data_IF_814967347919
#
_entry.id   IF_814967347919
#
_cell.length_a   1.000
_cell.length_b   1.000
_cell.length_c   1.000
_cell.angle_alpha   90.00
_cell.angle_beta   90.00
_cell.angle_gamma   90.00
#
_symmetry.space_group_name_H-M   'P 1'
#
loop_
_entity.id
_entity.type
_entity.pdbx_description
1 polymer ?
#
# COMPACT_ATOMS: atom_id res chain seq x y z
N UNK A 1 8.34 -41.94 -9.30
CA UNK A 1 7.86 -42.06 -7.80
C UNK A 1 7.86 -40.95 -7.15
N UNK A 2 6.86 -39.83 -7.08
CA UNK A 2 7.20 -38.65 -6.62
C UNK A 2 5.50 -38.86 -5.43
N UNK A 3 5.23 -39.19 -5.01
CA UNK A 3 3.80 -39.07 -3.87
C UNK A 3 2.81 -38.22 -4.22
N UNK A 4 1.58 -38.59 -4.42
CA UNK A 4 0.51 -37.53 -4.11
C UNK A 4 0.12 -37.50 -2.88
N UNK A 5 0.12 -36.51 -2.39
CA UNK A 5 -1.10 -35.95 -1.15
C UNK A 5 -2.53 -35.21 -1.54
N UNK A 6 -3.47 -36.19 -1.52
CA UNK A 6 -5.11 -36.31 -1.30
C UNK A 6 -5.47 -34.95 -0.24
N UNK A 7 -5.38 -33.90 -1.04
CA UNK A 7 -6.47 -32.86 0.14
C UNK A 7 -7.97 -33.59 -0.35
N UNK A 8 -8.73 -33.92 0.90
CA UNK A 8 -9.63 -34.29 1.32
C UNK A 8 -10.70 -32.68 1.25
N UNK A 9 -12.16 -33.29 0.37
CA UNK A 9 -12.84 -32.27 0.54
C UNK A 9 -14.09 -32.32 1.41
N UNK A 10 -14.06 -31.12 2.39
CA UNK A 10 -15.21 -31.04 3.22
C UNK A 10 -15.89 -29.97 3.15
N UNK A 11 -17.52 -29.61 3.28
CA UNK A 11 -18.68 -29.20 3.73
C UNK A 11 -18.69 -27.52 3.43
N UNK A 12 -19.75 -27.32 2.74
CA UNK A 12 -20.39 -26.42 2.22
C UNK A 12 -20.97 -25.95 4.05
N UNK A 13 -20.52 -24.46 3.75
CA UNK A 13 -21.14 -23.93 5.15
C UNK A 13 -21.64 -22.55 5.08
N UNK A 14 -22.41 -21.82 4.23
CA UNK A 14 -23.16 -20.44 4.43
C UNK A 14 -22.74 -19.94 5.89
N UNK A 15 -22.36 -18.34 5.93
CA UNK A 15 -22.29 -17.71 7.45
C UNK A 15 -21.50 -16.74 7.28
N UNK A 16 -22.00 -16.02 6.87
CA UNK A 16 -21.62 -14.08 6.79
C UNK A 16 -21.09 -13.96 8.15
N UNK A 17 -20.14 -14.35 8.76
CA UNK A 17 -19.85 -13.40 10.04
C UNK A 17 -19.43 -11.92 9.74
N UNK A 18 -20.57 -11.21 10.39
CA UNK A 18 -20.50 -9.88 11.17
C UNK A 18 -19.91 -9.68 12.52
N UNK A 19 -18.74 -9.61 12.80
CA UNK A 19 -17.89 -9.64 13.50
C UNK A 19 -18.60 -8.25 14.62
N UNK A 20 -18.70 -7.99 15.50
CA UNK A 20 -19.03 -6.78 16.57
C UNK A 20 -17.66 -6.10 16.54
N UNK A 21 -17.92 -5.16 16.15
CA UNK A 21 -16.86 -3.98 16.74
C UNK A 21 -16.70 -3.43 17.95
N UNK A 22 -15.09 -3.84 18.25
CA UNK A 22 -14.64 -3.46 19.53
C UNK A 22 -13.27 -3.91 19.65
N UNK A 23 -11.88 -2.71 19.72
CA UNK A 23 -10.75 -3.35 19.96
C UNK A 23 -10.13 -3.68 18.84
N UNK A 24 -8.67 -3.02 18.59
CA UNK A 24 -7.56 -3.65 17.88
C UNK A 24 -7.18 -4.83 17.95
N UNK A 25 -6.37 -5.60 16.86
CA UNK A 25 -5.93 -6.77 17.04
C UNK A 25 -5.85 -7.47 18.01
N UNK A 26 -5.82 -8.25 18.61
CA UNK A 26 -5.49 -8.89 19.82
C UNK A 26 -4.00 -9.29 19.58
N UNK A 27 -2.64 -8.42 20.34
CA UNK A 27 -1.16 -8.38 20.14
C UNK A 27 -0.98 -10.34 20.18
N UNK A 28 -0.48 -10.93 18.86
CA UNK A 28 -0.37 -11.98 18.44
C UNK A 28 -0.15 -12.59 18.06
N UNK A 29 -0.84 -12.06 16.58
CA UNK A 29 -0.95 -13.20 15.34
C UNK A 29 -0.23 -12.43 14.25
N UNK A 30 0.72 -12.93 13.57
CA UNK A 30 1.30 -12.65 12.64
C UNK A 30 2.61 -13.12 12.42
N UNK A 31 3.69 -12.65 11.37
CA UNK A 31 4.90 -13.18 11.16
C UNK A 31 5.35 -11.68 12.17
N UNK A 32 4.78 -10.59 12.57
CA UNK A 32 5.90 -9.89 13.20
C UNK A 32 4.85 -9.94 15.04
N UNK A 33 4.46 -10.56 15.37
CA UNK A 33 3.56 -10.58 16.50
C UNK A 33 4.64 -10.62 17.77
N UNK A 34 4.59 -9.46 18.62
CA UNK A 34 5.59 -8.74 19.65
C UNK A 34 6.61 -7.96 19.06
N UNK A 35 6.47 -7.04 18.10
CA UNK A 35 7.37 -6.33 17.12
C UNK A 35 6.35 -5.55 17.88
N UNK A 36 6.99 -4.03 18.57
CA UNK A 36 6.86 -3.05 18.53
C UNK A 36 7.15 -1.50 18.20
N UNK A 37 6.40 -0.81 17.29
CA UNK A 37 6.42 -0.06 16.21
C UNK A 37 6.13 1.28 16.93
N UNK A 38 6.29 2.35 16.72
CA UNK A 38 6.42 4.03 17.15
C UNK A 38 6.52 4.92 15.70
N UNK A 39 4.98 5.06 15.12
CA UNK A 39 4.67 6.00 13.93
C UNK A 39 4.54 7.50 14.40
N UNK A 40 5.64 8.49 13.93
CA UNK A 40 4.88 9.49 14.40
C UNK A 40 3.83 10.32 13.02
N UNK A 41 3.01 10.22 13.12
CA UNK A 41 2.05 10.72 11.97
C UNK A 41 2.23 11.76 10.80
N UNK A 42 1.69 11.14 9.62
CA UNK A 42 2.25 11.62 8.34
C UNK A 42 1.09 11.59 7.33
N UNK A 43 1.34 11.37 5.97
CA UNK A 43 0.56 11.13 4.86
C UNK A 43 1.02 10.63 4.47
N UNK A 44 0.67 9.70 3.61
CA UNK A 44 1.29 9.21 2.11
C UNK A 44 1.92 7.66 3.13
N UNK A 45 3.74 7.60 2.72
CA UNK A 45 4.10 6.42 2.03
C UNK A 45 4.38 5.62 3.90
N UNK A 46 5.07 6.76 4.75
CA UNK A 46 5.03 6.19 6.30
C UNK A 46 3.91 5.83 6.93
N UNK A 47 2.37 6.29 6.49
CA UNK A 47 1.02 5.54 7.13
C UNK A 47 1.17 4.38 6.88
N UNK A 48 1.35 3.88 5.43
CA UNK A 48 0.85 3.00 4.11
C UNK A 48 2.15 2.06 4.98
N UNK A 49 2.99 2.49 4.94
CA UNK A 49 4.53 1.61 5.98
C UNK A 49 3.85 0.78 7.18
N UNK A 50 3.62 1.76 8.14
CA UNK A 50 2.86 1.19 9.49
C UNK A 50 1.84 1.02 9.14
N UNK A 51 0.95 0.47 8.71
CA UNK A 51 0.14 -0.09 8.22
C UNK A 51 0.00 -2.01 7.81
N UNK A 52 0.67 -2.16 7.35
CA UNK A 52 2.05 -3.02 6.56
C UNK A 52 2.40 -3.85 7.60
N UNK A 53 3.42 -3.61 8.70
CA UNK A 53 3.70 -3.70 9.66
C UNK A 53 2.63 -4.30 10.84
N UNK A 54 1.38 -3.15 10.90
CA UNK A 54 0.19 -3.58 12.08
C UNK A 54 -0.20 -5.06 11.22
N UNK A 55 -0.56 -4.93 9.88
CA UNK A 55 -1.69 -6.51 9.31
C UNK A 55 -0.31 -7.33 8.80
N UNK A 56 0.96 -7.52 9.19
CA UNK A 56 1.79 -8.55 9.46
C UNK A 56 1.58 -8.63 11.37
N UNK A 57 1.24 -8.21 12.12
CA UNK A 57 1.17 -8.52 13.60
C UNK A 57 2.04 -7.53 14.46
N UNK A 58 2.46 -6.90 14.37
CA UNK A 58 3.48 -6.00 14.95
C UNK A 58 2.15 -4.86 15.59
N UNK A 59 2.50 -4.22 16.97
CA UNK A 59 2.11 -3.29 17.89
C UNK A 59 2.61 -2.18 17.08
N UNK A 60 1.36 -1.18 16.67
CA UNK A 60 1.76 -0.37 15.81
C UNK A 60 1.00 0.97 17.12
N UNK A 61 1.79 1.89 17.41
CA UNK A 61 1.15 3.19 18.01
C UNK A 61 1.53 4.10 17.03
N UNK A 62 0.71 4.83 16.74
CA UNK A 62 0.43 6.23 16.23
C UNK A 62 0.45 7.51 17.04
N UNK A 63 1.82 8.15 17.01
CA UNK A 63 1.41 9.49 17.21
C UNK A 63 1.03 10.99 16.76
N UNK A 64 -0.03 11.19 17.15
CA UNK A 64 -0.89 12.05 16.24
C UNK A 64 -0.64 13.64 17.08
N UNK A 65 -0.93 14.48 16.54
CA UNK A 65 -1.29 16.04 17.09
C UNK A 65 -2.31 16.12 17.86
N UNK A 66 -2.26 16.95 18.92
CA UNK A 66 -3.35 17.15 19.69
C UNK A 66 -4.32 17.71 18.57
N UNK A 67 -3.81 18.80 18.01
CA UNK A 67 -5.10 19.86 16.85
C UNK A 67 -4.91 19.70 15.68
N UNK A 68 -4.39 18.30 15.03
CA UNK A 68 -4.32 18.62 13.93
C UNK A 68 -5.81 17.72 13.30
N UNK A 69 -6.06 18.41 11.50
CA UNK A 69 -6.69 17.79 10.92
C UNK A 69 -6.54 16.24 10.43
N UNK A 70 -7.85 15.88 10.01
CA UNK A 70 -7.82 14.22 9.45
C UNK A 70 -7.64 14.88 7.75
N UNK A 71 -7.29 14.21 7.13
CA UNK A 71 -6.95 14.08 5.83
C UNK A 71 -8.67 13.88 5.50
N UNK A 72 -8.74 12.60 5.87
CA UNK A 72 -10.10 11.90 5.41
C UNK A 72 -11.32 12.04 6.90
N UNK A 73 -12.42 12.88 6.85
CA UNK A 73 -13.42 12.79 7.69
C UNK A 73 -12.78 13.10 8.85
N UNK A 74 -13.98 12.27 10.34
CA UNK A 74 -13.36 12.09 11.71
C UNK A 74 -12.27 11.01 11.87
N UNK A 75 -11.64 10.63 10.73
CA UNK A 75 -10.26 9.29 10.99
C UNK A 75 -11.03 8.10 10.52
N UNK A 76 -12.53 7.69 10.65
CA UNK A 76 -12.74 6.57 10.65
C UNK A 76 -12.85 6.00 9.13
N UNK A 77 -12.29 6.68 8.05
CA UNK A 77 -12.28 6.36 6.92
C UNK A 77 -10.54 6.31 6.34
N UNK A 78 -9.89 6.89 7.50
CA UNK A 78 -8.46 6.66 7.62
C UNK A 78 -7.62 5.15 6.96
N UNK A 79 -8.23 4.49 6.17
CA UNK A 79 -7.44 2.98 6.22
C UNK A 79 -5.71 2.54 6.48
N UNK A 80 -5.41 3.28 6.24
CA UNK A 80 -3.60 3.64 6.49
C UNK A 80 -3.54 3.38 7.94
N UNK A 81 -4.62 4.13 8.62
CA UNK A 81 -4.65 4.12 10.57
C UNK A 81 -5.46 2.60 10.93
N UNK A 82 -5.56 1.48 9.86
CA UNK A 82 -6.47 0.36 10.30
C UNK A 82 -5.13 -0.72 11.30
N UNK A 83 -5.62 -0.96 12.38
CA UNK A 83 -5.00 -1.99 13.24
C UNK A 83 -3.56 -1.43 14.09
N UNK A 84 -3.85 0.27 14.22
CA UNK A 84 -2.86 0.86 14.63
C UNK A 84 -3.74 1.55 16.25
N UNK A 85 -2.83 1.89 17.26
CA UNK A 85 -3.29 2.66 18.23
C UNK A 85 -2.68 3.75 17.93
N UNK A 86 -3.97 5.00 18.76
CA UNK A 86 -3.60 6.86 18.41
C UNK A 86 -3.26 6.75 19.73
N UNK A 87 -2.01 7.80 19.93
CA UNK A 87 -1.42 8.22 20.96
C UNK A 87 -1.72 10.03 20.39
N UNK A 88 -2.23 10.76 21.38
CA UNK A 88 -2.21 12.84 20.46
C UNK A 88 -1.02 13.06 21.50
N UNK A 89 0.44 13.79 21.18
CA UNK A 89 1.17 14.00 21.88
C UNK A 89 1.87 15.31 21.08
N UNK A 90 1.96 16.55 22.14
CA UNK A 90 2.31 18.19 21.22
C UNK A 90 3.92 17.29 21.33
N UNK A 91 4.07 17.38 20.33
CA UNK A 91 6.08 17.43 20.19
C UNK A 91 6.97 18.57 20.12
N UNK A 92 6.09 19.65 20.40
CA UNK A 92 6.53 21.38 20.17
C UNK A 92 7.08 21.72 21.64
N UNK A 93 6.06 21.21 22.75
CA UNK A 93 6.22 20.77 24.32
C UNK A 93 7.89 19.77 24.38
N UNK A 94 8.35 19.95 24.90
CA UNK A 94 9.53 19.36 25.43
C UNK A 94 9.49 18.31 25.95
N UNK A 95 8.51 18.23 27.25
CA UNK A 95 7.81 17.01 27.24
C UNK A 95 7.20 15.77 26.73
N UNK A 96 6.62 16.10 25.64
CA UNK A 96 5.36 15.74 25.00
C UNK A 96 6.72 14.65 23.69
N UNK A 97 8.32 15.44 23.36
CA UNK A 97 9.16 14.81 23.03
C UNK A 97 10.21 13.94 23.61
N UNK A 98 10.27 14.01 25.33
CA UNK A 98 10.08 13.00 26.47
C UNK A 98 9.63 12.05 26.70
N UNK A 99 8.18 11.95 25.64
CA UNK A 99 7.44 10.99 26.02
C UNK A 99 7.51 10.09 24.66
N UNK A 100 7.59 10.85 23.54
CA UNK A 100 8.10 9.77 22.59
C UNK A 100 9.33 9.23 22.68
N UNK A 101 9.95 9.78 23.16
CA UNK A 101 11.66 9.03 23.15
C UNK A 101 11.73 7.88 24.62
N UNK A 102 10.42 8.09 25.46
CA UNK A 102 10.51 6.93 26.57
C UNK A 102 9.34 5.98 25.38
N UNK A 103 8.96 5.79 24.77
CA UNK A 103 7.93 5.38 23.46
C UNK A 103 9.45 4.46 22.67
N UNK A 104 10.24 4.81 22.54
CA UNK A 104 11.14 4.84 21.61
C UNK A 104 12.17 3.47 22.40
N UNK A 105 12.13 3.92 23.79
CA UNK A 105 12.84 3.32 24.57
C UNK A 105 12.55 2.04 24.54
N UNK A 106 11.41 1.38 24.31
CA UNK A 106 10.80 0.23 24.64
C UNK A 106 10.53 -0.28 23.47
N UNK A 107 10.63 0.40 22.03
CA UNK A 107 10.05 -0.21 20.52
C UNK A 107 11.33 -0.79 19.79
N UNK A 108 10.95 -1.43 19.04
CA UNK A 108 11.65 -2.41 17.86
C UNK A 108 11.99 -0.97 16.54
N UNK A 109 11.11 -0.74 16.50
CA UNK A 109 11.03 0.33 15.62
C UNK A 109 10.02 1.71 15.55
N UNK A 110 11.54 2.91 15.09
CA UNK A 110 10.30 4.16 15.27
C UNK A 110 10.28 4.23 13.41
N UNK A 111 9.02 4.97 12.94
CA UNK A 111 8.69 5.26 11.44
C UNK A 111 8.68 6.85 11.68
N UNK A 112 8.85 7.86 10.71
CA UNK A 112 8.55 9.13 10.94
C UNK A 112 8.92 9.71 9.36
N UNK A 113 8.11 10.53 8.60
CA UNK A 113 7.93 10.97 6.95
C UNK A 113 8.05 12.32 7.73
N UNK A 114 8.95 13.17 8.06
CA UNK A 114 9.29 14.64 8.35
C UNK A 114 10.16 15.02 7.31
N UNK A 115 10.30 16.22 6.64
CA UNK A 115 11.39 16.80 5.99
C UNK A 115 12.86 16.83 7.21
N UNK A 116 13.98 16.38 6.04
CA UNK A 116 15.28 16.14 7.06
C UNK A 116 15.34 17.46 7.75
N UNK A 117 15.88 17.07 8.93
CA UNK A 117 16.11 17.78 10.00
C UNK A 117 14.84 18.51 11.20
N UNK A 118 13.66 18.06 10.94
CA UNK A 118 12.57 18.37 11.84
C UNK A 118 12.42 17.32 12.95
N UNK A 119 12.27 16.03 12.50
CA UNK A 119 12.67 15.24 13.98
C UNK A 119 13.72 15.55 14.92
N UNK A 120 15.00 16.12 14.59
CA UNK A 120 16.31 16.15 15.52
C UNK A 120 15.30 18.13 15.82
N UNK A 121 15.49 18.91 15.45
CA UNK A 121 14.45 19.96 15.94
C UNK A 121 13.38 19.72 17.23
N UNK A 122 12.06 18.71 17.19
CA UNK A 122 11.61 18.47 17.66
C UNK A 122 12.41 17.62 18.77
N UNK A 123 13.51 16.88 18.77
CA UNK A 123 14.41 16.33 19.77
C UNK A 123 14.21 14.76 19.83
N UNK A 124 13.61 14.52 18.89
CA UNK A 124 13.46 12.61 18.35
C UNK A 124 13.89 12.32 17.33
N UNK A 125 14.73 13.09 16.53
CA UNK A 125 15.76 12.74 16.21
C UNK A 125 16.41 11.09 16.37
N UNK A 126 17.00 10.57 14.86
CA UNK A 126 17.96 9.19 15.87
C UNK A 126 18.68 9.19 16.60
N UNK A 127 19.53 10.42 16.20
CA UNK A 127 20.56 10.22 17.64
C UNK A 127 19.93 10.46 19.15
N UNK A 128 18.70 11.38 19.22
CA UNK A 128 18.01 11.17 20.51
C UNK A 128 17.48 10.23 20.74
N UNK A 129 17.20 9.25 19.96
CA UNK A 129 16.44 7.78 20.10
C UNK A 129 17.30 6.68 20.63
N UNK A 130 18.40 6.75 19.04
CA UNK A 130 19.33 5.73 19.88
C UNK A 130 20.09 5.93 21.14
N UNK A 131 20.41 6.84 21.22
CA UNK A 131 20.83 7.22 23.00
C UNK A 131 20.12 6.52 23.96
N UNK A 132 18.66 6.47 24.00
CA UNK A 132 17.93 5.76 25.04
C UNK A 132 18.06 4.05 24.39
N UNK A 133 17.68 3.45 22.83
CA UNK A 133 17.68 2.27 22.62
C UNK A 133 18.90 2.02 21.23
N UNK A 134 19.75 1.45 21.83
CA UNK A 134 20.45 1.51 20.67
C UNK A 134 20.57 0.01 19.66
N UNK A 135 19.46 -0.79 20.19
CA UNK A 135 18.47 -1.33 18.91
C UNK A 135 17.57 -1.21 18.04
N UNK A 136 17.33 0.01 18.48
CA UNK A 136 16.21 0.65 17.89
C UNK A 136 16.44 0.90 16.12
N UNK A 137 15.53 -0.02 15.81
CA UNK A 137 15.47 0.72 13.65
C UNK A 137 14.64 1.71 13.58
N UNK A 138 15.11 2.81 13.31
CA UNK A 138 14.49 4.33 12.60
C UNK A 138 14.56 4.02 11.10
N UNK A 139 13.01 4.38 11.01
CA UNK A 139 12.83 4.53 9.38
C UNK A 139 12.55 5.42 9.32
N UNK A 140 13.81 6.83 8.21
CA UNK A 140 12.88 7.75 7.56
C UNK A 140 12.57 8.20 6.47
N UNK A 141 11.06 8.47 6.18
CA UNK A 141 10.35 8.56 4.87
C UNK A 141 10.61 9.83 3.88
N UNK A 142 10.82 10.22 3.10
CA UNK A 142 10.85 11.18 2.22
C UNK A 142 10.73 11.05 0.62
N UNK A 143 10.31 12.26 0.61
CA UNK A 143 10.30 12.12 -1.55
C UNK A 143 11.81 11.94 -1.73
N UNK A 144 12.35 13.25 -1.45
CA UNK A 144 13.88 13.52 -2.11
C UNK A 144 15.26 12.94 -1.24
N UNK A 145 15.17 11.92 -0.61
CA UNK A 145 16.16 11.75 0.41
C UNK A 145 16.24 12.77 1.48
N UNK A 146 17.15 12.46 2.44
CA UNK A 146 18.19 13.06 3.43
C UNK A 146 19.29 14.30 3.19
N UNK A 147 19.55 14.07 1.79
CA UNK A 147 20.84 14.14 1.25
C UNK A 147 20.66 15.21 -0.08
N UNK A 148 20.67 15.90 -0.72
CA UNK A 148 20.77 16.57 -2.00
C UNK A 148 20.23 17.40 -2.60
N UNK A 149 19.90 18.33 -3.68
CA UNK A 149 19.99 19.69 -3.79
C UNK A 149 18.18 20.03 -3.09
N UNK A 150 17.34 18.84 -3.47
CA UNK A 150 15.70 18.70 -3.38
C UNK A 150 15.63 18.28 -1.74
N UNK A 151 16.51 17.85 -0.81
CA UNK A 151 15.85 17.58 0.20
C UNK A 151 15.43 18.14 1.11
N UNK A 152 15.19 19.41 1.21
CA UNK A 152 14.77 20.23 1.91
C UNK A 152 13.20 20.94 1.10
N UNK A 153 13.36 20.82 -0.02
CA UNK A 153 12.12 21.17 -0.74
C UNK A 153 10.34 20.55 -1.12
N UNK A 154 9.44 21.16 -0.91
CA UNK A 154 8.06 20.52 -1.13
C UNK A 154 7.93 19.48 -2.42
N UNK A 155 7.57 18.49 -2.37
CA UNK A 155 7.03 17.51 -3.53
C UNK A 155 5.75 16.93 -2.65
N UNK A 156 5.26 16.18 -4.20
CA UNK A 156 4.32 14.73 -3.96
C UNK A 156 4.77 14.07 -4.86
N UNK A 157 4.17 12.77 -4.90
CA UNK A 157 3.99 11.65 -5.40
C UNK A 157 4.37 11.96 -7.37
N UNK A 158 3.69 12.75 -7.66
CA UNK A 158 4.20 13.10 -9.34
C UNK A 158 5.00 13.95 -9.57
N UNK A 159 5.56 14.45 -8.46
CA UNK A 159 7.04 15.19 -8.78
C UNK A 159 8.18 14.52 -8.71
N UNK A 160 7.95 13.27 -7.89
CA UNK A 160 9.12 12.36 -7.00
C UNK A 160 9.20 11.48 -8.40
N UNK A 161 7.57 11.29 -8.92
CA UNK A 161 7.89 9.90 -9.90
C UNK A 161 8.58 11.03 -11.21
N UNK A 162 8.39 11.95 -11.45
CA UNK A 162 8.45 13.02 -12.71
C UNK A 162 10.33 12.93 -12.82
N UNK A 163 10.96 13.29 -12.11
CA UNK A 163 12.21 13.24 -12.02
C UNK A 163 12.97 12.06 -11.78
N UNK A 164 12.58 10.93 -12.17
CA UNK A 164 13.32 9.73 -12.00
C UNK A 164 13.08 9.30 -13.20
N UNK A 165 12.59 9.44 -14.54
CA UNK A 165 11.92 9.26 -15.79
C UNK A 165 10.82 8.46 -15.94
N UNK A 166 10.35 7.43 -14.83
CA UNK A 166 9.12 6.59 -14.94
C UNK A 166 8.30 7.09 -14.82
N UNK A 167 7.84 8.65 -14.78
CA UNK A 167 6.64 8.72 -15.21
C UNK A 167 6.28 9.15 -16.67
N UNK A 168 7.87 9.89 -17.15
CA UNK A 168 7.71 10.09 -18.83
C UNK A 168 7.51 8.69 -19.24
N UNK A 169 7.88 7.26 -18.82
CA UNK A 169 7.44 6.13 -19.22
C UNK A 169 6.01 5.33 -19.40
N UNK A 170 5.30 6.35 -18.79
CA UNK A 170 3.49 5.49 -18.33
C UNK A 170 2.86 6.46 -19.14
N UNK A 171 2.09 5.79 -20.22
CA UNK A 171 1.22 6.24 -20.78
C UNK A 171 1.10 5.97 -22.68
N UNK A 172 0.31 6.66 -23.31
CA UNK A 172 0.24 6.40 -24.35
C UNK A 172 0.52 7.32 -25.82
N UNK A 173 1.63 6.91 -26.96
CA UNK A 173 2.15 7.19 -27.50
C UNK A 173 1.13 8.77 -27.92
N UNK A 174 2.10 10.08 -27.99
CA UNK A 174 1.46 11.24 -28.33
C UNK A 174 0.40 11.82 -27.39
N UNK A 175 0.81 11.24 -26.06
CA UNK A 175 -0.59 11.42 -25.15
C UNK A 175 0.96 12.18 -24.25
N UNK A 176 0.28 12.86 -23.11
CA UNK A 176 0.80 13.60 -21.84
C UNK A 176 1.29 12.40 -21.13
N UNK A 177 2.05 12.19 -20.25
CA UNK A 177 2.37 11.29 -19.20
C UNK A 177 0.85 10.69 -18.60
N UNK A 178 0.65 9.16 -18.33
CA UNK A 178 -0.51 9.54 -17.17
C UNK A 178 0.29 9.19 -16.33
N UNK A 179 -0.84 9.95 -15.04
CA UNK A 179 -0.69 9.76 -13.54
C UNK A 179 -0.99 8.17 -13.31
N UNK A 180 0.02 7.95 -12.35
CA UNK A 180 -0.22 6.10 -12.06
C UNK A 180 -0.93 6.23 -10.56
N UNK A 181 -1.62 7.07 -9.84
CA UNK A 181 -1.92 7.50 -8.76
C UNK A 181 -0.65 7.99 -8.13
N UNK A 182 -1.32 7.72 -6.85
CA UNK A 182 0.11 7.37 -6.10
C UNK A 182 0.42 5.88 -5.39
N UNK A 183 0.46 4.90 -6.51
CA UNK A 183 0.52 3.97 -6.37
C UNK A 183 1.86 3.61 -6.28
N UNK A 184 2.43 4.09 -7.63
CA UNK A 184 3.77 3.76 -8.01
C UNK A 184 5.39 4.74 -6.88
N UNK A 185 5.03 5.59 -6.71
CA UNK A 185 5.66 6.64 -5.75
C UNK A 185 5.61 6.17 -4.34
N UNK A 186 4.65 6.89 -3.84
CA UNK A 186 4.45 7.00 -2.65
C UNK A 186 4.32 5.41 -1.95
N UNK A 187 3.17 4.63 -2.63
CA UNK A 187 3.43 3.39 -1.91
C UNK A 187 4.36 2.17 -2.51
N UNK A 188 4.63 2.40 -3.95
CA UNK A 188 5.57 1.01 -4.11
C UNK A 188 7.23 1.47 -4.30
N UNK A 189 7.42 2.77 -4.65
CA UNK A 189 8.78 3.38 -4.06
C UNK A 189 9.19 3.61 -2.91
N UNK A 190 8.11 3.78 -2.00
CA UNK A 190 8.38 4.43 -0.93
C UNK A 190 8.12 3.67 -0.38
N UNK A 191 7.03 3.36 0.65
CA UNK A 191 6.39 2.53 2.09
C UNK A 191 6.55 1.06 1.79
N UNK A 192 6.78 0.92 0.68
CA UNK A 192 7.15 -0.49 0.60
C UNK A 192 8.68 -1.19 0.79
N UNK A 193 9.52 -0.08 0.35
CA UNK A 193 11.01 -0.37 0.19
C UNK A 193 10.99 0.14 1.98
N UNK A 194 10.75 1.35 2.67
CA UNK A 194 10.64 2.03 3.74
C UNK A 194 10.57 -0.11 4.57
N UNK A 195 9.25 -0.22 4.41
CA UNK A 195 8.74 -1.61 4.88
C UNK A 195 10.26 -2.92 4.71
N UNK A 196 10.74 -2.98 3.28
CA UNK A 196 11.74 -4.03 3.20
C UNK A 196 12.81 -3.45 4.21
N UNK A 197 13.14 -2.35 4.05
CA UNK A 197 14.54 -1.70 4.78
C UNK A 197 14.21 -2.19 6.36
N UNK A 198 13.18 -1.69 6.71
CA UNK A 198 12.68 -1.73 8.60
C UNK A 198 12.74 -3.31 8.74
N UNK A 199 11.75 -4.33 7.78
CA UNK A 199 12.36 -5.72 8.30
C UNK A 199 13.76 -6.37 8.16
N UNK A 200 14.26 -5.86 6.66
CA UNK A 200 16.20 -6.14 7.12
C UNK A 200 16.68 -5.85 8.12
N UNK A 201 16.56 -4.24 8.85
CA UNK A 201 17.25 -3.97 9.89
C UNK A 201 16.90 -4.97 11.26
N UNK A 202 15.77 -4.86 11.02
CA UNK A 202 15.23 -6.08 12.35
C UNK A 202 15.69 -7.20 12.38
N UNK A 203 16.28 -7.81 11.38
CA UNK A 203 16.63 -8.95 11.12
C UNK A 203 18.08 -9.35 11.29
N UNK A 204 18.28 -7.93 10.82
CA UNK A 204 19.81 -7.36 11.73
C UNK A 204 19.96 -7.42 13.24
N UNK A 205 19.01 -7.10 13.88
CA UNK A 205 19.47 -6.32 15.26
C UNK A 205 19.37 -8.11 15.90
N UNK A 206 17.95 -8.96 15.42
CA UNK A 206 17.75 -10.34 16.16
C UNK A 206 19.09 -11.30 15.95
N UNK A 207 19.62 -11.19 15.05
CA UNK A 207 21.50 -11.53 14.66
C UNK A 207 22.02 -10.94 15.97
N UNK A 208 21.87 -10.01 16.87
CA UNK A 208 22.82 -9.36 17.08
C UNK A 208 23.35 -8.34 17.26
N UNK A 209 22.87 -7.67 15.96
CA UNK A 209 23.32 -6.40 15.46
C UNK A 209 22.69 -5.50 16.28
N UNK A 210 23.54 -3.73 16.11
CA UNK A 210 22.74 -3.28 16.44
C UNK A 210 21.90 -2.60 15.38
N UNK A 211 20.42 -1.88 15.97
CA UNK A 211 19.95 -1.02 15.13
C UNK A 211 20.28 0.14 14.26
N UNK A 212 19.53 0.85 13.37
CA UNK A 212 20.44 1.44 12.41
C UNK A 212 18.91 2.53 11.52
N UNK A 213 19.54 3.60 10.97
CA UNK A 213 18.73 4.43 10.49
C UNK A 213 18.70 3.81 8.99
N UNK A 214 17.25 3.43 8.80
CA UNK A 214 16.80 3.57 7.09
C UNK A 214 16.09 4.47 6.67
N UNK A 215 16.87 5.30 5.56
CA UNK A 215 16.87 6.13 4.74
C UNK A 215 16.10 5.85 3.72
N UNK A 216 14.50 6.03 3.69
CA UNK A 216 13.66 5.12 2.13
C UNK A 216 13.49 6.54 1.77
N UNK A 217 13.98 6.81 0.58
CA UNK A 217 13.50 8.16 -0.76
C UNK A 217 12.83 7.68 -2.02
N UNK A 218 11.25 8.15 -2.16
CA UNK A 218 10.50 8.06 -3.24
C UNK A 218 11.05 7.56 -4.26
N UNK A 219 12.09 8.82 -4.10
CA UNK A 219 13.01 8.90 -5.81
C UNK A 219 14.15 7.54 -6.05
N UNK A 220 14.25 7.47 -5.14
CA UNK A 220 15.41 6.28 -5.06
C UNK A 220 14.94 4.73 -5.35
N UNK A 221 13.71 4.55 -4.65
CA UNK A 221 12.74 3.31 -4.89
C UNK A 221 11.92 3.51 -6.02
N UNK A 222 11.35 4.33 -6.62
CA UNK A 222 10.53 4.60 -7.52
C UNK A 222 11.93 4.02 -8.82
N UNK A 223 13.25 5.05 -8.92
CA UNK A 223 14.25 4.91 -9.70
C UNK A 223 14.34 2.91 -9.83
N UNK A 224 15.09 2.15 -8.67
CA UNK A 224 15.23 0.61 -8.43
C UNK A 224 14.29 0.05 -9.04
N UNK A 225 12.85 0.24 -8.94
CA UNK A 225 12.01 -0.07 -9.39
C UNK A 225 12.00 -0.13 -11.05
N UNK A 226 12.42 0.91 -11.61
CA UNK A 226 12.20 0.61 -12.66
C UNK A 226 13.83 0.13 -13.34
N UNK A 227 14.46 -0.79 -12.57
CA UNK A 227 15.78 -1.66 -12.71
C UNK A 227 15.46 -2.79 -14.20
N UNK A 228 14.61 -2.59 -14.91
CA UNK A 228 14.70 -4.26 -16.22
C UNK A 228 14.03 -2.86 -17.12
N UNK A 229 13.74 -1.65 -17.17
CA UNK A 229 13.29 -0.76 -18.06
C UNK A 229 14.68 -0.82 -18.52
N UNK A 230 15.97 -0.28 -17.65
CA UNK A 230 17.16 0.43 -17.24
C UNK A 230 17.69 -0.38 -18.20
N UNK A 231 18.09 -2.24 -18.11
CA UNK A 231 18.37 -2.86 -18.66
C UNK A 231 18.10 -2.96 -20.00
N UNK A 232 16.77 -3.03 -20.09
CA UNK A 232 16.11 -2.93 -21.52
C UNK A 232 16.76 -2.00 -22.55
N UNK A 233 16.92 -1.15 -21.89
CA UNK A 233 17.40 0.43 -22.56
C UNK A 233 18.65 0.23 -22.68
N UNK A 234 20.00 -0.08 -21.75
CA UNK A 234 20.90 -0.39 -22.14
C UNK A 234 21.32 -1.42 -23.44
N UNK A 235 20.38 -2.25 -23.78
CA UNK A 235 20.33 -3.44 -24.50
C UNK A 235 19.86 -2.78 -25.75
N UNK A 236 19.86 -1.68 -25.86
CA UNK A 236 18.86 -1.34 -27.15
C UNK A 236 17.65 -1.77 -27.61
N UNK A 237 16.81 -2.61 -26.51
CA UNK A 237 15.24 -3.04 -26.98
C UNK A 237 14.07 -2.05 -26.17
N UNK A 238 14.39 -1.14 -25.63
CA UNK A 238 13.67 0.07 -25.36
C UNK A 238 13.82 1.38 -25.84
N UNK A 239 13.16 1.89 -26.13
CA UNK A 239 13.40 3.09 -27.16
C UNK A 239 12.77 4.27 -25.50
N UNK A 240 13.38 5.23 -25.43
CA UNK A 240 13.09 6.14 -24.49
C UNK A 240 12.11 7.20 -25.91
N UNK A 241 10.74 6.53 -25.40
CA UNK A 241 9.54 6.76 -26.42
C UNK A 241 8.72 6.17 -25.73
N UNK A 242 7.78 6.62 -24.91
CA UNK A 242 6.48 6.64 -24.46
C UNK A 242 5.19 5.93 -25.34
N UNK A 243 4.80 4.39 -24.87
CA UNK A 243 4.02 4.11 -26.12
C UNK A 243 4.68 3.47 -27.23
N UNK A 244 5.96 2.89 -27.25
CA UNK A 244 6.58 2.39 -28.21
C UNK A 244 7.47 1.16 -28.23
N UNK A 245 7.10 0.80 -27.24
CA UNK A 245 8.25 -0.07 -26.66
C UNK A 245 6.58 -2.14 -25.78
N UNK A 246 7.34 -2.73 -25.68
CA UNK A 246 6.51 -3.86 -25.41
C UNK A 246 5.76 -3.78 -24.13
N UNK A 247 5.95 -3.22 -23.09
CA UNK A 247 4.86 -3.00 -21.56
C UNK A 247 4.29 -2.07 -21.73
N UNK A 248 4.13 -0.95 -22.83
CA UNK A 248 4.29 0.63 -22.45
C UNK A 248 2.53 0.96 -23.17
N UNK A 249 2.21 -0.29 -24.06
CA UNK A 249 1.31 0.04 -25.34
C UNK A 249 1.72 -0.29 -26.48
N UNK A 250 2.91 -0.29 -26.85
CA UNK A 250 3.41 0.03 -27.69
C UNK A 250 3.28 -1.07 -28.53
N UNK A 251 3.06 -2.36 -27.91
CA UNK A 251 3.03 -3.97 -28.94
C UNK A 251 1.45 -4.07 -28.89
N UNK A 252 1.03 -3.95 -29.88
CA UNK A 252 -0.38 -4.61 -29.76
C UNK A 252 -0.92 -5.39 -29.07
N UNK A 253 -0.08 -6.89 -28.87
CA UNK A 253 -1.11 -7.90 -27.86
C UNK A 253 -0.63 -7.52 -26.42
N UNK A 254 -0.06 -6.07 -26.21
CA UNK A 254 0.28 -5.84 -24.98
C UNK A 254 -0.30 -4.37 -24.60
N UNK A 255 -1.67 -4.89 -24.26
CA UNK A 255 -2.73 -3.57 -24.56
C UNK A 255 -3.96 -3.72 -24.09
N UNK A 256 -4.73 -2.24 -23.72
CA UNK A 256 -5.97 -1.99 -23.43
C UNK A 256 -6.93 -1.59 -24.51
N UNK A 257 -7.94 -2.83 -25.17
CA UNK A 257 -8.55 -2.23 -25.69
C UNK A 257 -10.58 -2.86 -25.54
N UNK A 258 -10.93 -1.02 -26.38
CA UNK A 258 -12.12 -1.35 -25.70
C UNK A 258 -13.42 -1.85 -26.40
N UNK A 259 -14.59 -2.71 -25.86
CA UNK A 259 -15.56 -3.23 -25.88
C UNK A 259 -16.59 -2.61 -26.50
N UNK A 260 -17.55 -3.68 -27.07
CA UNK A 260 -18.71 -2.63 -27.77
C UNK A 260 -19.53 -1.48 -27.00
N UNK A 261 -19.40 -1.71 -25.28
CA UNK A 261 -20.11 -1.67 -24.65
C UNK A 261 -19.61 0.16 -23.85
N UNK A 262 -18.70 0.03 -24.45
CA UNK A 262 -17.41 1.32 -23.83
C UNK A 262 -16.35 0.24 -22.23
N UNK A 263 -16.68 -0.73 -22.26
CA UNK A 263 -16.15 -1.92 -20.92
C UNK A 263 -14.81 -1.58 -21.91
N UNK A 264 -13.65 -1.83 -21.47
CA UNK A 264 -12.50 -2.46 -21.71
C UNK A 264 -11.61 -3.97 -21.31
N UNK A 265 -10.71 -4.39 -22.14
CA UNK A 265 -10.00 -5.35 -21.94
C UNK A 265 -8.67 -5.37 -21.85
N UNK A 266 -7.77 -5.88 -21.14
CA UNK A 266 -6.65 -5.92 -20.96
C UNK A 266 -5.93 -7.41 -21.21
N UNK A 267 -4.65 -7.06 -22.57
CA UNK A 267 -4.21 -7.98 -23.19
C UNK A 267 -2.89 -8.27 -22.80
N UNK A 268 -2.67 -9.13 -22.57
CA UNK A 268 -1.02 -9.59 -22.33
C UNK A 268 -0.18 -10.72 -22.67
N UNK A 269 -0.46 -11.20 -24.15
CA UNK A 269 -0.13 -12.04 -24.71
C UNK A 269 1.21 -12.32 -25.26
N UNK A 270 2.10 -11.99 -24.70
CA UNK A 270 3.61 -11.92 -24.62
C UNK A 270 4.18 -13.55 -25.16
N UNK A 271 3.91 -14.61 -24.72
CA UNK A 271 4.65 -15.85 -25.21
C UNK A 271 3.72 -16.58 -26.39
N UNK A 272 4.29 -16.95 -27.12
CA UNK A 272 3.82 -17.56 -28.73
C UNK A 272 2.41 -18.50 -28.35
N UNK A 273 2.61 -19.53 -27.62
CA UNK A 273 1.69 -20.45 -27.10
C UNK A 273 0.30 -19.34 -26.64
N UNK A 274 0.56 -18.09 -25.73
CA UNK A 274 -0.18 -17.50 -25.33
C UNK A 274 -1.24 -16.75 -26.32
N UNK A 275 -0.19 -16.02 -26.93
CA UNK A 275 -0.51 -15.21 -28.27
C UNK A 275 -1.74 -16.25 -29.30
N UNK A 276 -1.39 -17.51 -29.33
CA UNK A 276 -1.78 -17.95 -30.73
C UNK A 276 -3.27 -18.72 -30.01
N UNK A 277 -3.24 -18.72 -28.54
CA UNK A 277 -4.68 -19.24 -27.87
C UNK A 277 -5.43 -18.00 -28.04
N UNK A 278 -4.77 -17.07 -27.80
CA UNK A 278 -5.25 -15.46 -27.99
C UNK A 278 -6.17 -15.11 -28.86
N UNK A 279 -5.38 -15.29 -30.24
CA UNK A 279 -6.28 -15.19 -31.44
C UNK A 279 -6.96 -16.02 -32.11
N UNK A 280 -6.82 -17.10 -31.61
CA UNK A 280 -8.07 -18.36 -31.88
C UNK A 280 -9.39 -17.94 -30.99
N UNK A 281 -9.39 -17.64 -29.88
CA UNK A 281 -10.57 -17.61 -28.85
C UNK A 281 -11.20 -15.86 -29.42
N UNK A 282 -9.98 -14.62 -29.97
CA UNK A 282 -10.70 -13.87 -30.51
C UNK A 282 -11.25 -14.23 -31.67
N UNK A 283 -10.97 -14.97 -32.69
CA UNK A 283 -11.38 -15.21 -34.14
C UNK A 283 -10.40 -14.52 -35.16
N UNK A 284 -9.66 -13.97 -34.85
CA UNK A 284 -8.49 -13.60 -36.09
C UNK A 284 -7.18 -14.65 -36.34
N UNK A 285 -7.25 -14.83 -37.77
CA UNK A 285 -6.57 -15.53 -38.42
C UNK A 285 -5.16 -15.43 -37.94
N UNK A 286 -4.22 -16.27 -37.89
CA UNK A 286 -2.63 -16.30 -37.62
C UNK A 286 -1.94 -15.59 -38.70
N UNK A 287 -2.31 -15.48 -39.62
CA UNK A 287 -1.25 -14.63 -40.64
C UNK A 287 -1.90 -13.19 -40.96
N UNK A 288 -3.07 -12.56 -40.53
CA UNK A 288 -3.49 -11.41 -39.70
C UNK A 288 -2.56 -11.12 -38.20
N UNK A 289 -2.72 -11.98 -37.75
CA UNK A 289 -2.07 -11.85 -36.20
C UNK A 289 -0.84 -12.04 -36.37
N UNK A 290 0.59 -11.59 -37.29
CA UNK A 290 1.75 -11.30 -37.49
C UNK A 290 2.41 -10.24 -36.71
N UNK A 291 3.24 -10.49 -35.81
CA UNK A 291 3.74 -9.58 -34.75
C UNK A 291 5.24 -9.12 -34.88
N UNK A 292 5.23 -8.77 -36.30
CA UNK A 292 6.70 -8.30 -36.52
C UNK A 292 6.27 -6.65 -36.50
N UNK A 293 6.97 -5.75 -35.85
CA UNK A 293 6.70 -4.02 -35.50
C UNK A 293 6.11 -3.31 -36.99
N UNK A 294 6.81 -3.52 -37.53
CA UNK A 294 6.23 -2.22 -39.10
C UNK A 294 4.64 -3.18 -39.18
N UNK A 295 4.28 -3.87 -38.51
CA UNK A 295 2.55 -4.26 -39.02
C UNK A 295 2.07 -3.88 -37.82
N UNK A 296 2.76 -3.57 -36.70
CA UNK A 296 1.82 -3.51 -35.33
C UNK A 296 0.93 -2.19 -35.61
N UNK A 297 0.64 -1.29 -36.31
CA UNK A 297 -0.73 -0.62 -36.63
C UNK A 297 -1.79 -1.55 -36.97
N UNK A 298 -1.31 -2.17 -37.83
CA UNK A 298 -1.92 -2.77 -38.50
C UNK A 298 -2.93 -3.82 -38.00
N UNK A 299 -2.34 -4.24 -37.06
CA UNK A 299 -2.57 -5.37 -36.04
C UNK A 299 -3.42 -4.43 -34.82
N UNK A 300 -3.01 -3.57 -34.73
CA UNK A 300 -3.52 -2.53 -33.76
C UNK A 300 -4.98 -2.63 -33.97
N UNK A 301 -5.24 -2.25 -35.17
CA UNK A 301 -7.08 -1.72 -35.76
C UNK A 301 -7.32 -3.48 -35.85
N UNK A 302 -7.03 -4.38 -36.24
CA UNK A 302 -7.89 -5.30 -36.62
C UNK A 302 -7.90 -6.10 -35.50
N UNK A 303 -7.31 -6.14 -33.72
CA UNK A 303 -7.76 -6.38 -32.51
C UNK A 303 -8.41 -5.45 -32.14
N UNK A 304 -8.46 -4.33 -32.69
CA UNK A 304 -9.47 -3.29 -31.28
C UNK A 304 -11.02 -3.45 -32.33
N UNK A 305 -10.43 -4.25 -34.08
CA UNK A 305 -12.29 -3.97 -35.05
C UNK A 305 -12.71 -5.27 -33.62
N UNK A 306 -11.85 -6.21 -33.92
CA UNK A 306 -12.28 -7.76 -33.22
C UNK A 306 -13.10 -7.16 -31.47
N UNK A 307 -12.39 -6.54 -30.51
CA UNK A 307 -13.04 -6.67 -29.73
C UNK A 307 -14.31 -5.68 -29.61
N UNK A 308 -14.61 -4.50 -30.77
CA UNK A 308 -15.78 -3.85 -30.77
C UNK A 308 -16.93 -5.11 -31.08
N UNK A 309 -16.90 -6.37 -31.81
CA UNK A 309 -18.18 -6.81 -31.58
C UNK A 309 -18.30 -7.66 -31.17
N UNK A 310 -18.15 -7.61 -29.20
CA UNK A 310 -19.06 -8.05 -28.18
C UNK A 310 -18.67 -7.17 -27.08
N UNK A 311 -19.26 -7.21 -25.71
CA UNK A 311 -19.33 -6.56 -24.43
C UNK A 311 -18.41 -7.36 -23.85
N UNK A 312 -17.47 -5.96 -22.80
CA UNK A 312 -16.65 -6.07 -21.93
C UNK A 312 -17.06 -8.08 -21.43
N UNK A 313 -18.31 -7.73 -20.87
CA UNK A 313 -17.94 -9.34 -20.17
C UNK A 313 -18.16 -10.49 -20.61
N UNK A 314 -19.01 -10.20 -21.68
CA UNK A 314 -18.87 -11.48 -23.34
C UNK A 314 -17.68 -11.78 -23.89
N UNK A 315 -16.94 -10.75 -23.49
CA UNK A 315 -15.52 -11.36 -23.99
C UNK A 315 -14.54 -12.09 -22.82
N UNK A 316 -14.71 -11.62 -21.60
CA UNK A 316 -14.56 -12.12 -20.53
C UNK A 316 -15.06 -13.78 -20.58
N UNK A 317 -16.26 -13.98 -20.53
CA UNK A 317 -16.46 -15.21 -20.94
C UNK A 317 -15.63 -15.95 -22.16
N UNK A 318 -15.78 -15.46 -23.03
CA UNK A 318 -15.04 -16.05 -23.94
C UNK A 318 -13.22 -16.88 -23.35
N UNK A 319 -12.88 -15.51 -22.72
CA UNK A 319 -11.42 -15.67 -22.46
C UNK A 319 -11.05 -16.53 -20.93
N UNK A 320 -12.60 -16.80 -20.49
CA UNK A 320 -12.64 -17.40 -19.08
C UNK A 320 -11.96 -19.14 -19.14
N UNK A 321 -10.95 -19.53 -18.55
CA UNK A 321 -10.39 -20.90 -18.07
C UNK A 321 -9.34 -20.79 -19.29
N UNK A 322 -9.21 -19.82 -20.08
CA UNK A 322 -7.98 -20.03 -20.99
C UNK A 322 -6.39 -19.14 -20.72
N UNK A 323 -5.43 -19.90 -21.57
CA UNK A 323 -4.02 -19.21 -21.30
C UNK A 323 -3.87 -18.12 -22.43
N UNK A 324 -5.32 -17.61 -22.54
CA UNK A 324 -4.92 -16.50 -23.50
C UNK A 324 -4.54 -14.52 -23.02
N UNK A 325 -4.35 -15.09 -22.05
CA UNK A 325 -4.11 -13.75 -20.93
C UNK A 325 -4.56 -12.55 -21.33
N UNK A 326 -6.00 -12.23 -21.53
CA UNK A 326 -6.69 -11.45 -21.44
C UNK A 326 -7.66 -11.12 -20.20
N UNK A 327 -8.18 -10.11 -19.61
CA UNK A 327 -9.03 -10.02 -18.62
C UNK A 327 -9.94 -8.83 -18.48
N UNK A 328 -10.91 -8.41 -18.02
CA UNK A 328 -11.78 -7.30 -17.94
C UNK A 328 -11.50 -6.53 -17.46
N UNK A 329 -11.30 -4.58 -17.62
CA UNK A 329 -10.78 -4.17 -16.96
C UNK A 329 -11.95 -3.38 -15.82
N UNK A 330 -11.32 -3.90 -14.43
CA UNK A 330 -13.07 -3.68 -13.44
C UNK A 330 -12.88 -2.42 -13.06
N UNK A 331 -13.96 -1.55 -12.53
CA UNK A 331 -13.58 -0.51 -11.50
C UNK A 331 -13.37 -1.05 -10.48
N UNK A 332 -12.97 -0.38 -9.21
CA UNK A 332 -12.58 -0.66 -8.05
C UNK A 332 -13.96 -1.64 -7.18
N UNK A 333 -15.04 -1.01 -7.68
CA UNK A 333 -16.27 -1.10 -7.00
C UNK A 333 -16.89 -2.52 -7.74
N UNK A 334 -16.67 -3.27 -9.17
CA UNK A 334 -16.71 -4.45 -9.80
C UNK A 334 -15.59 -5.48 -9.37
N UNK A 335 -14.67 -4.71 -9.48
CA UNK A 335 -13.23 -5.99 -8.49
C UNK A 335 -13.31 -6.63 -7.23
N UNK A 336 -14.30 -6.31 -6.02
CA UNK A 336 -14.94 -6.99 -4.88
C UNK A 336 -15.37 -8.23 -5.09
N UNK A 337 -16.51 -8.09 -7.02
CA UNK A 337 -17.42 -9.12 -6.93
C UNK A 337 -16.62 -10.06 -8.00
N UNK A 338 -15.62 -10.16 -8.31
CA UNK A 338 -14.47 -10.37 -9.60
C UNK A 338 -14.75 -12.18 -9.04
N UNK A 339 -14.61 -12.91 -9.35
CA UNK A 339 -14.96 -14.22 -8.68
C UNK A 339 -13.29 -14.95 -8.36
N UNK A 340 -12.23 -14.66 -8.71
CA UNK A 340 -10.62 -15.14 -8.49
C UNK A 340 -10.50 -14.47 -7.09
N UNK A 341 -11.36 -12.60 -7.44
CA UNK A 341 -10.91 -12.08 -5.89
C UNK A 341 -11.77 -12.35 -4.48
N UNK A 342 -12.94 -12.63 -5.31
CA UNK A 342 -13.82 -13.47 -4.05
C UNK A 342 -13.56 -14.87 -3.53
N UNK A 343 -13.08 -15.59 -4.27
CA UNK A 343 -12.40 -16.70 -3.55
C UNK A 343 -11.31 -16.77 -2.96
N UNK A 344 -10.51 -16.13 -3.15
CA UNK A 344 -9.49 -15.37 -2.62
C UNK A 344 -9.07 -14.42 -1.37
N UNK A 345 -10.77 -14.28 -0.75
CA UNK A 345 -11.12 -12.95 -0.20
C UNK A 345 -10.01 -12.23 0.14
N UNK A 346 -9.75 -11.53 -1.14
CA UNK A 346 -8.89 -9.96 -1.28
C UNK A 346 -9.74 -8.93 -0.67
N UNK A 347 -10.63 -8.77 -0.28
CA UNK A 347 -11.99 -7.80 -0.06
C UNK A 347 -12.33 -8.10 1.68
N UNK A 348 -12.07 -7.44 2.83
CA UNK A 348 -12.94 -7.53 3.86
C UNK A 348 -13.71 -6.56 3.69
N UNK A 349 -14.66 -6.55 4.70
CA UNK A 349 -15.16 -5.62 5.61
C UNK A 349 -15.49 -5.36 7.27
N UNK A 350 -14.92 -4.55 7.16
CA UNK A 350 -14.85 -4.23 8.64
C UNK A 350 -15.46 -2.73 9.40
N UNK A 351 -16.56 -2.70 10.00
CA UNK A 351 -17.73 -1.78 10.83
C UNK A 351 -18.11 -1.69 9.24
N UNK A 352 -18.63 -2.06 8.69
CA UNK A 352 -19.17 -1.82 7.10
C UNK A 352 -18.69 -1.03 5.83
N UNK A 353 -17.34 -0.93 6.25
CA UNK A 353 -16.13 -0.53 4.96
C UNK A 353 -15.78 -1.34 4.11
N UNK A 354 -16.11 -1.65 2.97
CA UNK A 354 -15.12 -2.75 2.26
C UNK A 354 -14.16 -2.26 2.12
N UNK A 355 -12.69 -3.19 2.29
CA UNK A 355 -11.11 -2.69 2.03
C UNK A 355 -10.23 -3.71 1.65
N UNK A 356 -9.21 -3.88 0.71
CA UNK A 356 -8.29 -4.57 0.71
C UNK A 356 -8.16 -5.82 2.02
N UNK A 357 -7.60 -6.80 2.20
CA UNK A 357 -7.52 -7.75 3.15
C UNK A 357 -5.99 -7.61 3.25
N UNK A 358 -5.58 -7.45 4.29
CA UNK A 358 -3.64 -7.96 4.84
C UNK A 358 -3.36 -8.66 3.35
N UNK A 359 -2.19 -8.36 3.01
CA UNK A 359 -1.33 -9.27 2.27
C UNK A 359 0.22 -8.60 2.38
N UNK A 360 1.13 -9.53 2.48
CA UNK A 360 0.74 -11.39 1.79
C UNK A 360 0.32 -11.98 2.75
N UNK A 361 0.15 -13.30 2.24
CA UNK A 361 -0.56 -14.55 3.41
C UNK A 361 0.45 -15.26 3.88
N UNK A 362 0.07 -15.36 4.97
CA UNK A 362 1.41 -16.61 5.54
C UNK A 362 0.09 -17.56 6.27
N UNK A 363 0.85 -18.99 5.31
CA UNK A 363 0.62 -20.27 6.35
C UNK A 363 0.69 -20.83 7.15
N UNK A 364 1.53 -20.27 8.12
CA UNK A 364 2.06 -20.62 9.43
C UNK A 364 1.63 -19.55 10.76
N UNK A 365 1.34 -18.37 10.16
CA UNK A 365 0.99 -17.16 10.76
C UNK A 365 0.25 -16.22 9.76
N UNK A 366 -0.74 -17.31 9.89
CA UNK A 366 -1.94 -15.68 9.56
C UNK A 366 -1.77 -14.56 10.13
N UNK A 367 -2.25 -13.65 9.00
CA UNK A 367 -2.38 -11.77 9.62
C UNK A 367 -4.56 -12.39 10.42
N UNK A 368 -3.79 -11.32 11.11
CA UNK A 368 -5.59 -11.23 11.46
C UNK A 368 -6.30 -10.22 11.09
N UNK A 369 -7.44 -10.54 11.04
CA UNK A 369 -8.83 -9.40 10.66
C UNK A 369 -8.14 -7.81 11.13
N UNK A 370 -8.19 -6.92 9.90
CA UNK A 370 -7.81 -5.76 10.58
C UNK A 370 -8.74 -5.11 11.44
N UNK A 371 -8.13 -4.48 12.49
CA UNK A 371 -9.56 -3.71 12.97
C UNK A 371 -9.67 -2.08 12.19
N UNK A 372 -10.83 -1.69 13.00
CA UNK A 372 -11.32 -0.20 12.34
C UNK A 372 -9.99 0.67 12.07
N UNK A 373 -9.79 1.95 11.94
CA UNK A 373 -8.93 2.65 11.96
C UNK A 373 -8.96 3.36 13.84
N UNK A 374 -8.17 3.76 14.38
CA UNK A 374 -8.43 4.21 15.56
C UNK A 374 -8.35 5.72 15.89
N UNK A 375 -8.98 6.37 16.15
CA UNK A 375 -9.53 7.64 16.48
C UNK A 375 -8.27 8.00 16.92
N UNK A 376 -8.07 9.42 16.57
CA UNK A 376 -6.93 10.62 17.27
C UNK A 376 -7.19 10.18 18.48
N UNK A 377 -5.96 10.41 19.83
CA UNK A 377 -5.80 10.08 20.71
C UNK A 377 -6.66 9.25 21.63
N UNK A 378 -7.35 8.29 20.96
CA UNK A 378 -8.16 6.92 21.36
C UNK A 378 -7.36 6.26 22.43
N UNK A 379 -6.30 5.94 22.60
CA UNK A 379 -5.55 5.30 23.68
C UNK A 379 -4.75 6.22 24.11
N UNK A 380 -4.48 6.95 24.24
CA UNK A 380 -3.22 7.72 25.00
C UNK A 380 -2.88 7.21 26.31
N UNK A 381 -3.54 7.18 27.10
CA UNK A 381 -3.34 7.09 28.57
C UNK A 381 -2.91 5.95 28.80
N UNK A 382 -3.90 4.69 27.93
CA UNK A 382 -3.55 3.01 28.17
C UNK A 382 -2.12 2.67 27.90
N UNK A 383 -1.78 3.45 26.41
CA UNK A 383 -0.42 3.22 25.95
C UNK A 383 0.45 3.51 26.35
N UNK A 384 0.14 5.12 27.18
CA UNK A 384 1.57 5.51 27.71
C UNK A 384 2.01 5.30 28.88
N UNK A 385 0.78 4.30 29.75
CA UNK A 385 1.29 3.89 31.26
C UNK A 385 1.82 2.11 30.76
N UNK A 386 1.09 1.28 30.04
CA UNK A 386 1.51 0.44 29.32
C UNK A 386 2.79 0.20 28.40
N UNK A 387 3.46 1.58 27.96
CA UNK A 387 4.18 1.59 27.73
C UNK A 387 5.72 2.19 28.07
N UNK A 388 4.99 2.30 29.72
CA UNK A 388 5.93 2.73 30.78
C UNK A 388 6.56 4.45 31.04
N UNK A 389 5.68 5.03 29.78
CA UNK A 389 5.98 6.95 29.57
C UNK A 389 6.00 7.08 31.13
N UNK A 390 6.64 7.93 31.39
CA UNK A 390 6.88 8.80 32.46
C UNK A 390 6.43 10.07 33.04
N UNK A 391 5.30 10.35 33.95
CA UNK A 391 4.58 11.17 34.32
C UNK A 391 3.25 11.15 33.48
N UNK A 392 2.49 10.37 33.15
CA UNK A 392 2.13 10.53 32.27
C UNK A 392 0.38 11.30 32.61
N UNK A 393 0.22 11.36 34.64
CA UNK A 393 -1.10 11.74 34.73
C UNK A 393 -0.52 13.45 34.46
N UNK A 394 0.94 13.95 34.78
CA UNK A 394 0.93 15.36 34.50
C UNK A 394 0.54 16.03 32.93
N UNK A 395 1.12 15.08 32.06
CA UNK A 395 1.04 15.13 31.06
C UNK A 395 -0.22 15.09 30.34
N UNK A 396 -0.99 14.53 30.88
CA UNK A 396 -2.40 14.91 30.99
C UNK A 396 -3.03 16.26 31.21
N UNK A 397 -2.55 16.10 32.70
CA UNK A 397 -3.26 17.60 33.63
C UNK A 397 -2.22 18.77 32.47
N UNK A 398 -1.76 18.55 32.68
CA UNK A 398 -1.10 19.86 31.16
C UNK A 398 -1.35 19.79 30.13
N UNK A 399 -2.41 18.80 29.75
CA UNK A 399 -2.69 18.74 28.12
C UNK A 399 -1.29 18.64 27.23
N UNK A 400 -0.43 18.49 27.44
CA UNK A 400 0.85 18.15 26.72
C UNK A 400 0.37 16.78 25.72
N UNK A 401 -0.24 15.65 26.61
CA UNK A 401 -0.95 14.84 25.50
C UNK A 401 -2.57 14.62 25.56
N UNK A 402 -3.00 14.35 24.62
CA UNK A 402 -4.93 14.46 25.07
C UNK A 402 -5.36 13.29 24.87
N UNK A 403 -6.10 12.97 25.97
CA UNK A 403 -6.79 11.99 25.73
C UNK A 403 -8.57 11.98 25.15
N UNK A 404 -8.44 11.01 24.19
CA UNK A 404 -10.02 11.50 23.12
C UNK A 404 -10.95 11.19 24.63
N UNK A 405 -11.74 11.84 24.88
CA UNK A 405 -13.13 12.07 25.47
C UNK A 405 -14.25 11.15 24.75
N UNK A 406 -14.67 9.92 25.17
CA UNK A 406 -15.84 8.96 24.47
C UNK A 406 -16.99 10.12 24.80
N UNK A 407 -17.67 10.40 23.60
CA UNK A 407 -19.17 11.24 23.40
C UNK A 407 -19.96 10.08 23.91
N UNK A 408 -20.34 10.28 24.68
CA UNK A 408 -21.46 9.49 25.81
C UNK A 408 -22.63 10.06 24.76
N UNK A 409 -23.12 9.41 23.70
CA UNK A 409 -24.56 9.95 23.20
C UNK A 409 -24.98 10.86 22.28
N UNK A 410 -24.76 11.36 21.02
CA UNK A 410 -25.76 11.34 20.47
C UNK A 410 -26.45 10.33 19.45
N UNK A 411 -27.66 9.25 20.54
CA UNK A 411 -28.25 8.63 20.07
C UNK A 411 -29.28 9.99 18.52
N UNK A 412 -28.92 9.31 17.50
CA UNK A 412 -29.55 9.96 15.79
C UNK A 412 -30.79 9.30 16.83
N UNK A 413 -31.95 10.15 17.11
CA UNK A 413 -33.30 10.11 17.00
C UNK A 413 -33.53 9.88 15.78
N UNK A 414 -33.97 8.67 14.72
CA UNK A 414 -34.72 8.35 13.55
C UNK A 414 -35.85 8.56 13.87
N UNK A 415 -35.88 9.91 13.47
CA UNK A 415 -37.55 10.62 13.36
C UNK A 415 -37.99 10.07 11.98
N UNK A 416 -38.68 8.96 12.75
CA UNK A 416 -40.21 8.77 12.01
C UNK A 416 -41.14 9.64 11.94
N UNK A 417 -41.52 10.18 10.72
CA UNK A 417 -42.37 11.52 10.83
C UNK A 417 -42.51 11.33 8.80
N UNK A 418 -43.37 10.77 9.02
CA UNK A 418 -44.64 10.51 8.22
C UNK A 418 -44.86 11.43 7.00
N UNK A 419 -44.34 11.27 5.73
CA UNK A 419 -45.37 11.60 4.55
C UNK A 419 -45.01 11.08 3.21
#
# INVERSE_FOLDING_TARGET
>A
MVGETNFGREGRGDGGATVPGGGGNPPGTGPLAGVRVVELAGIGPAPFCGMLLADLGAEVVRVDRPDGAHLIDDGRHDLLGRGKRSVAIDLKDPRGAAAVRDLAATADVLIEGFRPGVAERLGVGPADCAARNPALVYGRMTGWGQDGPLAHTAGHDIGYIAVTGVLHSIGRAGSPPSIPLNLLGDFGGGGMYLAVGVLAALLRVARGGAGQVVDAAIVDGTTHLATFVHAMLAAGRWRDERGANLLDSGAPYYEVYEASDGGYLAVGALEPKFYAEFLRLLGVPPEVGAREPDRWPELRETLAAAFRTRTRDAWATVFADSDACVAPVLSLREAAAHQQLAARRTFVTVDGVQQPAPAPRFAGTPAAMPGRPALRGEHTEEVLLEWGVANTADLLASRVVVQRQEHVGEQVAVDTASR
#
